data_IF_168448906057
#
_entry.id   IF_168448906057
#
_cell.length_a   1.000
_cell.length_b   1.000
_cell.length_c   1.000
_cell.angle_alpha   90.00
_cell.angle_beta   90.00
_cell.angle_gamma   90.00
#
_symmetry.space_group_name_H-M   'P 1'
#
loop_
_entity.id
_entity.type
_entity.pdbx_description
1 polymer ?
#
# COMPACT_ATOMS: atom_id res chain seq x y z
N UNK A 1 -17.30 4.19 4.78
CA UNK A 1 -15.87 3.94 4.42
C UNK A 1 -14.83 3.42 5.80
N UNK A 2 -14.37 2.30 6.03
CA UNK A 2 -13.32 2.17 7.28
C UNK A 2 -11.91 1.98 6.70
N UNK A 3 -11.14 2.70 7.90
CA UNK A 3 -9.78 1.96 8.22
C UNK A 3 -9.52 1.71 9.18
N UNK A 4 -8.72 0.49 8.91
CA UNK A 4 -8.24 -0.35 9.68
C UNK A 4 -6.87 -0.94 9.58
N UNK A 5 -5.88 -1.76 10.14
CA UNK A 5 -4.57 -2.55 10.28
C UNK A 5 -5.53 -3.87 9.70
N UNK A 6 -4.39 -4.73 8.44
CA UNK A 6 -4.75 -5.92 8.46
C UNK A 6 -5.57 -7.12 9.49
N UNK A 7 -4.74 -6.89 10.88
CA UNK A 7 -5.23 -8.17 11.66
C UNK A 7 -6.50 -7.56 12.37
N UNK A 8 -6.91 -5.92 12.23
CA UNK A 8 -8.53 -6.06 12.54
C UNK A 8 -9.33 -6.01 11.55
N UNK A 9 -9.00 -6.40 10.40
CA UNK A 9 -10.04 -6.36 10.04
C UNK A 9 -10.12 -7.96 9.17
N UNK A 10 -9.99 -8.93 9.36
CA UNK A 10 -9.95 -10.36 9.37
C UNK A 10 -11.65 -10.59 9.04
N UNK A 11 -11.49 -11.44 8.15
CA UNK A 11 -13.13 -12.01 7.38
C UNK A 11 -13.89 -10.95 7.12
N UNK A 12 -13.25 -10.26 6.29
CA UNK A 12 -14.36 -9.11 5.64
C UNK A 12 -13.59 -8.97 4.39
N UNK A 13 -14.22 -8.53 3.42
CA UNK A 13 -13.97 -8.61 1.91
C UNK A 13 -14.38 -7.48 1.48
N UNK A 14 -13.65 -6.27 0.64
CA UNK A 14 -14.46 -5.41 0.06
C UNK A 14 -14.05 -5.60 -1.85
N UNK A 15 -15.38 -4.95 -2.21
CA UNK A 15 -14.88 -4.42 -3.77
C UNK A 15 -13.66 -3.77 -4.43
N UNK A 16 -13.96 -2.58 -3.54
CA UNK A 16 -12.02 -1.41 -3.07
C UNK A 16 -11.70 -1.34 -1.71
N UNK A 17 -10.24 -1.56 -1.87
CA UNK A 17 -9.04 -1.83 -0.73
C UNK A 17 -7.97 -0.55 -1.31
N UNK A 18 -7.47 0.02 -0.54
CA UNK A 18 -6.78 0.82 -0.51
C UNK A 18 -5.29 0.14 0.75
N UNK A 19 -4.17 -0.69 0.17
CA UNK A 19 -3.68 -1.15 1.21
C UNK A 19 -2.02 -0.23 1.35
N UNK A 20 -2.19 -0.27 2.73
CA UNK A 20 -1.19 0.58 2.65
C UNK A 20 0.02 -0.66 3.43
N UNK A 21 1.51 -0.71 2.77
CA UNK A 21 2.39 -1.85 3.41
C UNK A 21 4.04 -1.57 3.76
N UNK A 22 4.27 -1.40 4.76
CA UNK A 22 5.15 -1.18 5.94
C UNK A 22 6.63 -2.20 5.37
N UNK A 23 7.78 -1.77 5.94
CA UNK A 23 8.93 -2.59 5.51
C UNK A 23 8.86 -3.72 6.35
N UNK A 24 8.36 -3.47 7.59
CA UNK A 24 8.57 -4.50 9.34
C UNK A 24 7.11 -5.39 8.81
N UNK A 25 6.31 -4.84 8.16
CA UNK A 25 5.31 -5.97 8.21
C UNK A 25 5.53 -7.68 7.44
N UNK A 26 5.09 -8.20 7.77
CA UNK A 26 5.55 -9.91 7.41
C UNK A 26 5.07 -10.04 5.99
N UNK A 27 5.30 -11.09 5.32
CA UNK A 27 4.72 -11.71 3.99
C UNK A 27 3.46 -12.10 4.21
N UNK A 28 3.14 -12.60 5.04
CA UNK A 28 1.74 -13.19 5.57
C UNK A 28 0.48 -11.92 5.31
N UNK A 29 1.15 -11.26 6.21
CA UNK A 29 0.01 -9.81 6.79
C UNK A 29 0.07 -9.26 5.47
N UNK A 30 0.79 -9.14 4.68
CA UNK A 30 1.00 -8.17 3.02
C UNK A 30 -0.30 -8.87 2.21
N UNK A 31 -0.21 -10.52 2.38
CA UNK A 31 -0.29 -11.46 1.05
C UNK A 31 -1.95 -11.43 1.58
N UNK A 32 -2.35 -11.40 2.54
CA UNK A 32 -3.84 -11.45 3.58
C UNK A 32 -4.41 -10.06 3.15
N UNK A 33 -3.81 -8.80 3.06
CA UNK A 33 -4.25 -7.49 2.93
C UNK A 33 -4.68 -7.15 1.33
N UNK A 34 -3.52 -8.25 0.23
CA UNK A 34 -4.09 -8.17 -0.98
C UNK A 34 -5.08 -8.42 -1.26
N UNK A 35 -5.55 -10.46 -0.85
CA UNK A 35 -6.68 -10.75 -0.94
C UNK A 35 -7.57 -10.76 -0.66
N UNK A 36 -7.93 -9.70 0.17
CA UNK A 36 -8.89 -8.86 0.67
C UNK A 36 -9.81 -7.41 -0.06
N UNK A 37 -9.01 -7.38 -1.31
CA UNK A 37 -10.03 -6.77 -2.85
C UNK A 37 -10.82 -8.10 -3.41
N UNK A 38 -12.08 -7.53 -3.57
CA UNK A 38 -12.53 -8.24 -5.18
C UNK A 38 -12.41 -8.04 -6.20
N UNK A 39 -12.10 -6.80 -6.42
CA UNK A 39 -12.26 -5.97 -7.76
C UNK A 39 -11.11 -5.02 -8.00
N UNK A 40 -10.79 -4.15 -7.44
CA UNK A 40 -10.04 -3.24 -7.18
C UNK A 40 -8.93 -3.41 -6.02
N UNK A 41 -7.90 -2.82 -5.94
CA UNK A 41 -6.72 -2.35 -5.22
C UNK A 41 -5.49 -1.18 -5.74
N UNK A 42 -5.31 -0.82 -4.55
CA UNK A 42 -4.45 0.72 -5.12
C UNK A 42 -3.08 0.04 -3.83
N UNK A 43 -2.32 -0.12 -3.91
CA UNK A 43 -1.12 -0.32 -2.75
C UNK A 43 -0.27 0.79 -3.04
N UNK A 44 -0.11 1.35 -1.58
CA UNK A 44 0.64 2.35 -1.35
C UNK A 44 2.14 1.69 -0.52
N UNK A 45 2.97 1.81 -1.13
CA UNK A 45 4.47 0.90 -0.69
C UNK A 45 5.41 2.08 -1.18
N UNK A 46 6.88 2.04 0.30
CA UNK A 46 8.03 2.68 0.12
C UNK A 46 8.76 1.84 -1.34
N UNK A 47 9.08 3.26 -1.71
CA UNK A 47 10.01 2.97 -3.00
C UNK A 47 11.38 2.51 -2.27
N UNK A 48 11.27 1.02 -2.92
CA UNK A 48 13.16 0.28 -2.52
C UNK A 48 12.25 -0.68 -1.69
N UNK A 49 11.18 -0.91 -0.93
CA UNK A 49 10.87 -1.70 0.10
C UNK A 49 10.85 -3.07 -0.59
N UNK A 50 11.33 -4.34 0.12
CA UNK A 50 11.41 -5.90 -0.63
C UNK A 50 10.03 -6.23 -0.84
N UNK A 51 8.87 -5.72 -0.97
CA UNK A 51 7.65 -5.82 -2.16
C UNK A 51 7.47 -5.09 -3.04
N UNK A 52 7.92 -4.08 -3.76
CA UNK A 52 8.09 -3.56 -5.05
C UNK A 52 8.13 -4.19 -6.12
N UNK A 53 9.27 -5.21 -6.23
CA UNK A 53 9.77 -5.82 -6.94
C UNK A 53 8.14 -6.87 -7.51
N UNK A 54 7.57 -7.56 -6.48
CA UNK A 54 6.55 -8.56 -6.13
C UNK A 54 5.15 -7.52 -6.66
N UNK A 55 4.86 -6.48 -6.24
CA UNK A 55 4.02 -6.06 -6.69
C UNK A 55 3.76 -5.54 -8.17
N UNK A 56 5.13 -4.87 -8.72
CA UNK A 56 5.42 -4.67 -9.69
C UNK A 56 5.11 -5.46 -10.80
N UNK A 57 5.40 -6.83 -10.84
CA UNK A 57 5.14 -7.56 -11.54
C UNK A 57 3.83 -8.31 -11.30
N UNK A 58 3.07 -8.14 -10.25
CA UNK A 58 1.67 -8.93 -10.28
C UNK A 58 0.71 -7.84 -10.35
N UNK A 59 0.67 -6.79 -10.43
CA UNK A 59 -0.36 -5.46 -10.19
C UNK A 59 -0.30 -4.90 -11.62
N UNK A 60 0.90 -4.37 -12.57
CA UNK A 60 0.78 -4.18 -13.19
C UNK A 60 0.20 -2.17 -13.06
N UNK A 61 1.14 -1.47 -13.86
CA UNK A 61 1.53 -0.04 -13.67
C UNK A 61 1.84 0.35 -12.15
N UNK A 62 3.11 1.12 -11.93
CA UNK A 62 3.30 1.66 -11.04
C UNK A 62 3.51 3.32 -11.00
N UNK A 63 2.80 3.89 -10.41
CA UNK A 63 3.12 5.62 -10.21
C UNK A 63 3.99 5.65 -9.24
N UNK A 64 4.87 6.05 -9.11
CA UNK A 64 6.03 6.67 -8.28
C UNK A 64 5.68 8.18 -7.65
N UNK A 65 4.91 8.16 -6.80
CA UNK A 65 4.42 9.62 -6.05
C UNK A 65 5.95 9.66 -5.50
N UNK A 66 6.61 10.85 -5.88
CA UNK A 66 8.11 11.51 -5.19
C UNK A 66 7.35 12.78 -4.76
N UNK A 67 7.32 12.58 -3.23
CA UNK A 67 6.95 14.23 -2.84
C UNK A 67 7.43 15.15 -3.21
N UNK A 68 6.94 16.12 -3.68
CA UNK A 68 7.73 17.48 -4.25
C UNK A 68 8.22 17.69 -2.89
N UNK A 69 9.59 17.84 -2.92
CA UNK A 69 10.64 18.36 -2.11
C UNK A 69 9.64 20.08 -1.69
N UNK A 70 9.30 19.79 -0.63
CA UNK A 70 9.16 21.29 0.17
C UNK A 70 10.05 21.99 0.33
N UNK A 71 10.01 22.96 -0.89
CA UNK A 71 10.78 24.39 -0.91
C UNK A 71 10.37 24.81 0.42
N UNK A 72 10.89 25.22 1.46
CA UNK A 72 10.45 25.60 2.34
C UNK A 72 10.53 27.06 2.45
N UNK A 73 9.56 28.45 1.97
CA UNK A 73 9.27 29.54 2.01
C UNK A 73 8.90 30.35 3.46
N UNK A 74 10.44 30.38 3.84
CA UNK A 74 11.02 31.43 4.23
C UNK A 74 11.89 31.61 4.90
N UNK A 75 13.02 32.35 4.66
CA UNK A 75 14.23 33.06 5.33
C UNK A 75 13.34 34.31 5.66
N UNK A 76 13.79 34.42 7.05
CA UNK A 76 13.61 36.03 7.86
C UNK A 76 14.50 35.58 9.22
#
# INVERSE_FOLDING_TARGET
MKLSTIHSFKGYESPNIFLFIHEKDSPEIVYTGLTRAKENIVVFIKKGSKYADFCQERLGNIETYLPSSTSNPQSD
#
